data_IF_004955848511
#
_entry.id   IF_004955848511
#
_cell.length_a   1.000
_cell.length_b   1.000
_cell.length_c   1.000
_cell.angle_alpha   90.00
_cell.angle_beta   90.00
_cell.angle_gamma   90.00
#
_symmetry.space_group_name_H-M   'P 1'
#
loop_
_entity.id
_entity.type
_entity.pdbx_description
1 polymer ?
#
# COMPACT_ATOMS: atom_id res chain seq x y z
N UNK A 1 -36.42 21.80 22.46
CA UNK A 1 -36.83 21.13 21.98
C UNK A 1 -35.37 19.86 22.39
N UNK A 2 -35.24 18.76 23.05
CA UNK A 2 -34.33 18.13 23.07
C UNK A 2 -33.74 17.74 21.41
N UNK A 3 -32.51 18.06 20.98
CA UNK A 3 -32.22 17.80 19.58
C UNK A 3 -32.09 16.17 19.72
N UNK A 4 -33.08 15.76 18.66
CA UNK A 4 -32.92 14.49 18.33
C UNK A 4 -30.99 13.16 18.45
N UNK A 5 -30.99 12.06 18.95
CA UNK A 5 -29.72 12.02 18.98
C UNK A 5 -29.19 11.54 17.36
N UNK A 6 -28.00 12.20 16.71
CA UNK A 6 -27.91 11.52 15.02
C UNK A 6 -27.13 10.68 15.65
N UNK A 7 -27.06 9.60 14.66
CA UNK A 7 -26.78 8.13 13.98
C UNK A 7 -25.18 8.86 12.94
N UNK A 8 -24.42 8.08 13.52
CA UNK A 8 -23.06 8.24 12.14
C UNK A 8 -22.74 6.51 12.42
N UNK A 9 -22.68 5.95 11.56
CA UNK A 9 -22.55 4.33 10.97
C UNK A 9 -21.19 4.44 9.99
N UNK A 10 -19.95 4.48 10.45
CA UNK A 10 -18.93 3.63 9.66
C UNK A 10 -18.76 2.42 8.85
N UNK A 11 -18.57 2.13 7.87
CA UNK A 11 -18.34 0.47 7.37
C UNK A 11 -17.42 0.08 7.42
N UNK A 12 -16.65 -0.79 7.53
CA UNK A 12 -15.33 -1.24 7.22
C UNK A 12 -14.44 -0.70 8.95
N UNK A 13 -13.92 -1.54 9.23
CA UNK A 13 -12.76 -1.34 10.51
C UNK A 13 -11.28 -1.65 10.13
N UNK A 14 -10.78 -1.25 8.48
CA UNK A 14 -9.54 -1.10 8.23
C UNK A 14 -9.20 0.36 8.84
N UNK A 15 -7.75 1.07 8.70
CA UNK A 15 -7.19 2.01 8.75
C UNK A 15 -7.84 3.36 8.53
N UNK A 16 -8.87 3.09 7.58
CA UNK A 16 -9.49 4.67 6.88
C UNK A 16 -10.71 4.71 8.37
N UNK A 17 -11.47 3.35 8.12
CA UNK A 17 -12.54 3.72 8.81
C UNK A 17 -12.27 3.60 10.74
N UNK A 18 -11.05 2.86 11.12
CA UNK A 18 -11.05 3.31 12.14
C UNK A 18 -10.41 5.25 12.66
N UNK A 19 -9.61 5.21 11.46
CA UNK A 19 -8.86 6.86 11.71
C UNK A 19 -10.17 8.16 11.47
N UNK A 20 -11.09 7.69 10.78
CA UNK A 20 -12.63 8.26 10.54
C UNK A 20 -13.31 8.42 11.84
N UNK A 21 -13.31 7.24 12.56
CA UNK A 21 -13.77 7.32 13.58
C UNK A 21 -13.10 8.03 14.87
N UNK A 22 -11.51 7.50 15.01
CA UNK A 22 -11.07 8.48 15.67
C UNK A 22 -11.11 9.64 15.91
N UNK A 23 -10.99 10.47 14.55
CA UNK A 23 -11.12 11.94 14.24
C UNK A 23 -12.58 12.32 14.42
N UNK A 24 -13.26 11.54 14.18
CA UNK A 24 -14.72 11.90 14.62
C UNK A 24 -15.22 12.19 15.97
N UNK A 25 -14.92 11.20 16.48
CA UNK A 25 -14.63 10.96 18.49
C UNK A 25 -14.16 12.23 19.13
N UNK A 26 -13.15 12.83 18.49
CA UNK A 26 -12.63 13.90 19.08
C UNK A 26 -13.45 15.53 18.33
N UNK A 27 -13.49 15.46 17.27
CA UNK A 27 -13.88 16.86 16.62
C UNK A 27 -15.79 16.62 17.43
N UNK A 28 -16.01 15.53 17.75
CA UNK A 28 -17.81 16.35 18.26
C UNK A 28 -18.00 14.96 19.73
N UNK A 29 -16.79 15.12 20.72
CA UNK A 29 -16.65 14.55 21.62
C UNK A 29 -17.56 15.60 22.96
N UNK A 30 -18.39 16.62 22.80
CA UNK A 30 -19.07 16.88 22.74
C UNK A 30 -20.60 16.83 22.45
N UNK A 31 -21.25 16.48 21.82
CA UNK A 31 -22.57 15.93 20.93
C UNK A 31 -22.97 15.21 21.46
N UNK A 32 -24.25 14.90 21.16
CA UNK A 32 -25.17 14.00 21.66
C UNK A 32 -25.32 13.16 20.08
N UNK A 33 -24.12 12.52 19.99
CA UNK A 33 -24.27 11.60 18.92
C UNK A 33 -23.60 10.19 18.77
N UNK A 34 -23.87 9.32 18.13
CA UNK A 34 -24.11 7.95 18.59
C UNK A 34 -23.22 7.33 17.31
N UNK A 35 -22.23 6.49 17.62
CA UNK A 35 -20.86 6.73 16.24
C UNK A 35 -21.15 4.81 17.19
N UNK A 36 -21.65 4.44 15.34
CA UNK A 36 -21.31 2.91 15.10
C UNK A 36 -20.25 2.36 14.39
N UNK A 37 -19.58 1.61 14.58
CA UNK A 37 -18.41 0.96 13.56
C UNK A 37 -18.80 -0.16 13.41
N UNK A 38 -18.92 -0.69 12.04
CA UNK A 38 -19.26 -2.16 11.38
C UNK A 38 -18.23 -2.44 10.86
N UNK A 39 -17.87 -4.19 11.27
CA UNK A 39 -16.94 -5.16 10.82
C UNK A 39 -17.16 -6.39 10.71
N UNK A 40 -16.74 -6.72 8.99
CA UNK A 40 -17.71 -8.42 8.54
C UNK A 40 -16.55 -9.34 9.34
N UNK A 41 -15.32 -9.15 9.77
CA UNK A 41 -14.60 -9.57 10.64
C UNK A 41 -14.64 -9.65 12.06
N UNK A 42 -14.08 -10.68 12.61
CA UNK A 42 -13.80 -11.13 14.33
C UNK A 42 -12.63 -9.97 14.35
N UNK A 43 -11.52 -9.49 13.69
CA UNK A 43 -11.12 -8.79 14.13
C UNK A 43 -10.39 -7.35 12.95
N UNK A 44 -10.06 -6.14 13.69
CA UNK A 44 -9.81 -5.17 13.22
C UNK A 44 -8.89 -4.92 11.87
N UNK A 45 -8.32 -4.01 10.96
CA UNK A 45 -7.27 -3.67 10.58
C UNK A 45 -7.59 -4.10 9.03
N UNK A 46 -8.67 -5.33 8.03
CA UNK A 46 -8.75 -5.29 7.16
C UNK A 46 -7.10 -5.53 5.88
N UNK A 47 -6.75 -4.99 5.60
CA UNK A 47 -5.83 -5.48 4.69
C UNK A 47 -4.41 -5.54 5.56
N UNK A 48 -4.51 -4.92 6.97
CA UNK A 48 -3.15 -4.84 7.74
C UNK A 48 -3.72 -5.68 8.73
N UNK A 49 -3.18 -7.18 8.07
CA UNK A 49 -3.77 -8.07 9.87
C UNK A 49 -2.17 -8.73 9.88
N UNK A 50 -2.08 -8.89 10.95
CA UNK A 50 -0.81 -9.60 11.65
C UNK A 50 -1.19 -11.09 12.00
N UNK A 51 -0.21 -11.97 12.04
CA UNK A 51 -0.33 -13.25 12.31
C UNK A 51 1.48 -13.66 13.09
N UNK A 52 1.05 -14.19 14.27
CA UNK A 52 1.74 -14.96 14.76
C UNK A 52 1.97 -16.29 15.13
N UNK A 53 3.28 -16.91 15.03
CA UNK A 53 3.24 -18.35 14.84
C UNK A 53 4.79 -18.90 14.69
N UNK A 54 5.36 -19.79 15.90
CA UNK A 54 6.82 -20.39 15.90
C UNK A 54 7.33 -19.09 16.74
N UNK A 55 7.26 -17.74 17.22
CA UNK A 55 8.38 -16.85 17.31
C UNK A 55 8.51 -15.70 16.27
N UNK A 56 7.29 -16.28 15.26
CA UNK A 56 7.82 -15.28 14.02
C UNK A 56 6.19 -14.20 13.82
N UNK A 57 6.40 -12.80 13.63
CA UNK A 57 5.53 -11.84 13.17
C UNK A 57 5.42 -11.78 11.81
N UNK A 58 4.34 -12.56 11.32
CA UNK A 58 3.76 -12.12 9.52
C UNK A 58 2.86 -11.36 9.55
N UNK A 59 2.74 -10.39 8.51
CA UNK A 59 2.04 -9.57 7.73
C UNK A 59 1.51 -9.92 6.79
N UNK A 60 0.45 -10.03 6.68
CA UNK A 60 -0.48 -10.94 6.05
C UNK A 60 -0.95 -9.88 4.51
N UNK A 61 -1.15 -8.76 4.85
CA UNK A 61 -1.10 -8.10 3.85
C UNK A 61 -0.26 -6.60 3.77
N UNK A 62 -0.55 -5.50 4.33
CA UNK A 62 0.79 -4.64 4.19
C UNK A 62 1.64 -4.97 4.85
N UNK A 63 2.97 -4.74 5.36
CA UNK A 63 4.15 -4.92 6.23
C UNK A 63 4.60 -3.49 7.38
N UNK A 64 4.42 -2.42 6.16
CA UNK A 64 4.92 -1.75 7.01
C UNK A 64 4.14 -0.44 6.62
N UNK A 65 4.61 1.36 7.23
CA UNK A 65 4.20 2.26 6.73
C UNK A 65 4.90 3.51 6.40
N UNK A 66 5.02 4.30 5.38
CA UNK A 66 5.90 5.05 5.25
C UNK A 66 6.03 6.35 5.73
N UNK A 67 7.09 6.32 6.70
CA UNK A 67 7.30 7.15 7.63
C UNK A 67 6.73 8.83 7.67
N UNK A 68 7.36 8.99 6.32
CA UNK A 68 7.46 10.40 6.39
C UNK A 68 6.43 10.78 5.67
N UNK A 69 5.25 10.40 5.84
CA UNK A 69 3.57 10.90 5.61
C UNK A 69 3.56 11.88 6.62
N UNK A 70 3.26 13.11 6.46
CA UNK A 70 2.68 14.17 6.88
C UNK A 70 1.42 13.79 8.29
N UNK A 71 0.51 12.52 7.97
CA UNK A 71 -0.70 11.93 8.72
C UNK A 71 -0.43 10.73 9.78
N UNK A 72 0.99 10.42 9.31
CA UNK A 72 1.25 9.03 10.01
C UNK A 72 2.11 9.29 11.16
N UNK A 73 3.03 9.79 11.76
CA UNK A 73 3.64 10.43 13.25
C UNK A 73 2.92 10.80 13.84
N UNK A 74 1.57 12.07 13.55
CA UNK A 74 1.12 12.63 14.70
C UNK A 74 -0.45 11.83 14.79
N UNK A 75 -1.08 11.10 13.87
CA UNK A 75 -1.78 10.07 14.72
C UNK A 75 -1.06 8.79 15.53
N UNK A 76 0.59 8.56 15.32
CA UNK A 76 0.95 7.59 16.41
C UNK A 76 1.22 8.14 17.82
N UNK A 77 1.29 9.11 17.55
CA UNK A 77 1.46 10.14 18.84
C UNK A 77 -0.27 10.17 19.48
N UNK A 78 -1.24 11.07 19.07
CA UNK A 78 -2.66 10.60 19.47
C UNK A 78 -2.94 9.44 20.09
N UNK A 79 -2.09 8.47 19.50
CA UNK A 79 -2.35 6.89 19.98
C UNK A 79 -1.71 6.50 21.22
N UNK A 80 -0.57 7.26 21.56
CA UNK A 80 0.50 7.09 22.54
C UNK A 80 0.99 6.05 22.13
N UNK A 81 1.66 5.80 21.10
CA UNK A 81 2.36 4.36 20.31
C UNK A 81 4.12 4.80 19.75
N UNK A 82 4.67 5.76 20.20
CA UNK A 82 5.62 6.46 19.80
C UNK A 82 6.74 5.20 20.25
N UNK A 83 6.84 4.80 21.22
CA UNK A 83 7.92 3.97 21.83
C UNK A 83 7.54 2.41 21.32
N UNK A 84 6.46 2.36 20.56
CA UNK A 84 6.25 0.90 19.78
C UNK A 84 6.83 0.83 18.54
N UNK A 85 7.49 2.19 18.10
CA UNK A 85 7.80 2.36 16.59
C UNK A 85 9.07 1.54 16.54
N UNK A 86 8.90 0.98 15.16
CA UNK A 86 10.32 0.51 14.96
C UNK A 86 10.65 0.60 13.39
N UNK A 87 11.53 0.97 13.29
CA UNK A 87 11.94 1.44 11.85
C UNK A 87 12.94 -0.04 10.74
N UNK A 88 12.96 0.06 9.89
CA UNK A 88 13.43 -1.17 8.76
C UNK A 88 14.91 -0.96 8.62
N UNK A 89 15.62 -1.97 9.44
CA UNK A 89 16.96 -2.20 9.10
C UNK A 89 17.97 -2.21 8.66
N UNK A 90 17.61 -2.26 7.08
CA UNK A 90 18.96 -2.18 6.01
C UNK A 90 17.73 -0.99 4.82
N UNK A 91 19.05 -0.47 4.16
CA UNK A 91 18.16 0.29 2.73
C UNK A 91 18.57 -0.53 1.55
N UNK A 92 19.71 -1.50 1.51
CA UNK A 92 19.98 -2.45 0.36
C UNK A 92 18.87 -2.83 -0.11
N UNK A 93 18.38 -3.10 -1.68
CA UNK A 93 17.73 -4.28 -1.94
C UNK A 93 18.38 -4.26 -3.74
N UNK A 94 18.32 -5.62 -3.72
CA UNK A 94 18.99 -6.15 -4.95
C UNK A 94 17.58 -6.52 -6.15
N UNK A 95 18.57 -6.62 -6.97
CA UNK A 95 17.75 -7.12 -8.73
C UNK A 95 18.36 -8.37 -8.76
N UNK A 96 17.25 -9.43 -8.74
CA UNK A 96 17.60 -11.18 -9.51
C UNK A 96 17.75 -10.86 -10.97
N UNK A 97 18.79 -11.42 -11.59
CA UNK A 97 18.75 -11.77 -12.69
C UNK A 97 19.94 -12.26 -13.31
N UNK A 98 19.58 -13.30 -14.72
CA UNK A 98 20.27 -13.77 -14.93
C UNK A 98 20.99 -15.02 -13.88
N UNK A 99 20.35 -15.13 -12.61
CA UNK A 99 20.58 -16.46 -11.92
C UNK A 99 21.88 -15.71 -11.03
N UNK A 100 21.56 -14.40 -10.50
CA UNK A 100 22.69 -13.29 -9.68
C UNK A 100 21.87 -12.46 -9.34
N UNK A 101 22.21 -12.01 -7.85
CA UNK A 101 21.54 -10.97 -7.11
C UNK A 101 22.44 -9.38 -7.47
N UNK A 102 22.04 -8.72 -8.10
CA UNK A 102 22.55 -7.29 -8.52
C UNK A 102 22.02 -6.01 -7.21
N UNK A 103 23.14 -5.17 -6.40
CA UNK A 103 22.86 -4.60 -6.08
C UNK A 103 22.56 -3.26 -6.47
N UNK A 104 21.29 -2.94 -6.12
CA UNK A 104 20.72 -1.35 -6.49
C UNK A 104 21.95 -0.28 -5.85
N UNK A 105 22.41 0.20 -6.33
CA UNK A 105 23.32 1.73 -6.10
C UNK A 105 22.73 2.14 -4.41
N UNK A 106 22.98 2.49 -3.32
CA UNK A 106 22.69 3.04 -2.30
C UNK A 106 22.29 4.53 -3.16
N UNK A 107 22.96 5.13 -3.42
CA UNK A 107 22.54 6.50 -4.15
C UNK A 107 21.58 6.97 -5.14
N UNK A 108 20.22 5.54 -4.87
CA UNK A 108 19.65 5.51 -5.95
C UNK A 108 17.73 5.92 -5.39
N UNK A 109 17.09 6.47 -5.52
CA UNK A 109 15.73 7.01 -5.43
C UNK A 109 15.04 5.75 -6.32
N UNK A 110 14.22 4.95 -6.56
CA UNK A 110 13.07 4.11 -6.72
C UNK A 110 13.82 3.11 -8.67
N UNK A 111 15.31 3.09 -8.01
CA UNK A 111 15.85 2.56 -8.58
C UNK A 111 16.43 3.43 -9.83
N UNK A 112 16.34 4.63 -9.78
CA UNK A 112 16.84 6.19 -10.48
C UNK A 112 18.03 6.34 -9.78
N UNK A 113 19.56 5.81 -10.68
CA UNK A 113 20.64 6.84 -9.84
C UNK A 113 20.16 8.64 -9.42
N UNK A 114 20.83 8.78 -8.54
CA UNK A 114 20.45 10.30 -7.91
C UNK A 114 21.66 10.79 -8.60
N UNK A 115 23.25 10.19 -8.96
CA UNK A 115 24.46 10.82 -9.60
C UNK A 115 25.06 10.07 -10.57
N UNK A 116 26.23 10.54 -11.45
CA UNK A 116 27.11 9.92 -12.12
C UNK A 116 27.38 8.59 -11.20
N UNK A 117 28.08 8.75 -10.32
CA UNK A 117 28.45 7.68 -9.22
C UNK A 117 27.96 6.45 -9.15
N UNK A 118 26.42 6.76 -8.61
CA UNK A 118 25.45 5.74 -8.72
C UNK A 118 25.43 4.89 -10.01
N UNK A 119 25.12 5.60 -10.83
CA UNK A 119 25.00 5.14 -12.71
C UNK A 119 26.14 4.40 -12.64
N UNK A 120 27.63 4.75 -12.45
CA UNK A 120 28.81 3.74 -12.85
C UNK A 120 28.76 2.68 -11.78
N UNK A 121 28.41 2.29 -10.54
CA UNK A 121 28.75 1.64 -9.50
C UNK A 121 27.55 0.62 -10.32
N UNK A 122 26.15 0.89 -11.00
CA UNK A 122 25.14 -0.51 -11.76
C UNK A 122 25.90 -1.65 -12.11
N UNK A 123 26.01 -2.49 -11.81
CA UNK A 123 26.31 -4.03 -12.45
C UNK A 123 24.97 -4.33 -13.52
N UNK A 124 24.04 -3.79 -13.53
CA UNK A 124 22.58 -4.27 -14.03
C UNK A 124 22.65 -3.55 -15.64
N UNK A 125 23.59 -2.90 -15.97
CA UNK A 125 23.37 -2.16 -17.71
C UNK A 125 25.18 -1.89 -17.83
N UNK A 126 24.79 -2.19 -19.19
CA UNK A 126 26.32 -1.87 -20.34
C UNK A 126 26.78 -0.50 -20.49
N UNK A 127 27.89 -0.40 -20.39
CA UNK A 127 28.92 1.00 -20.47
C UNK A 127 28.13 1.56 -21.46
N UNK A 128 27.22 1.11 -22.65
CA UNK A 128 26.66 1.96 -23.46
C UNK A 128 25.24 1.98 -23.05
N UNK A 129 24.45 1.54 -22.56
CA UNK A 129 23.56 1.67 -21.33
C UNK A 129 23.89 2.63 -20.02
N UNK A 130 24.63 3.11 -19.57
CA UNK A 130 25.54 4.40 -19.09
C UNK A 130 25.46 5.17 -19.52
N UNK A 131 26.09 5.32 -20.57
CA UNK A 131 26.61 6.45 -21.77
C UNK A 131 24.90 6.92 -21.99
N UNK A 132 23.90 6.02 -22.70
CA UNK A 132 22.84 6.34 -23.03
C UNK A 132 21.92 7.22 -21.76
N UNK A 133 22.35 6.68 -20.45
CA UNK A 133 21.83 7.34 -19.50
C UNK A 133 22.15 8.92 -19.00
N UNK A 134 23.02 8.89 -19.86
CA UNK A 134 23.66 10.40 -19.58
C UNK A 134 23.20 11.64 -20.28
N UNK A 135 22.41 11.28 -21.36
CA UNK A 135 21.76 12.21 -22.37
C UNK A 135 20.90 12.44 -21.16
N UNK A 136 20.19 12.52 -20.27
CA UNK A 136 19.47 12.98 -19.14
C UNK A 136 19.87 15.03 -18.92
N UNK A 137 21.47 14.50 -18.90
CA UNK A 137 22.28 16.04 -18.86
C UNK A 137 22.06 16.79 -20.14
N UNK A 138 22.16 16.86 -21.06
CA UNK A 138 21.80 17.63 -22.32
C UNK A 138 20.92 17.60 -22.92
N UNK A 139 20.14 16.52 -22.98
CA UNK A 139 18.57 16.54 -23.69
C UNK A 139 17.39 17.51 -22.82
N UNK A 140 16.64 18.75 -24.06
CA UNK A 140 15.90 19.41 -23.08
C UNK A 140 14.07 18.52 -22.79
N UNK A 141 13.73 19.16 -22.18
CA UNK A 141 12.04 18.56 -22.61
C UNK A 141 11.05 19.83 -22.81
N UNK A 142 10.66 19.22 -23.91
CA UNK A 142 10.38 19.82 -25.14
C UNK A 142 8.92 19.14 -25.16
N UNK A 143 8.61 17.88 -24.82
CA UNK A 143 7.18 17.54 -25.07
C UNK A 143 6.73 16.76 -23.84
N UNK A 144 7.28 16.45 -22.24
CA UNK A 144 6.38 15.72 -21.14
C UNK A 144 5.96 16.36 -20.70
N UNK A 145 5.14 16.56 -19.82
CA UNK A 145 3.75 17.13 -18.64
C UNK A 145 4.02 15.90 -18.06
N UNK A 146 3.39 16.50 -16.62
CA UNK A 146 2.88 16.25 -15.18
C UNK A 146 1.90 14.54 -15.80
N UNK A 147 0.94 15.10 -16.54
CA UNK A 147 0.05 13.86 -17.26
C UNK A 147 1.23 12.82 -18.18
N UNK A 148 2.28 13.28 -18.28
CA UNK A 148 2.80 11.85 -19.47
C UNK A 148 3.29 10.94 -18.81
N UNK A 149 3.55 9.77 -19.48
CA UNK A 149 3.52 8.43 -18.92
C UNK A 149 5.06 8.30 -18.36
N UNK A 150 5.32 8.36 -17.31
CA UNK A 150 6.79 7.91 -16.55
C UNK A 150 7.64 7.20 -17.22
N UNK A 151 7.16 5.78 -17.98
CA UNK A 151 7.95 5.12 -18.40
C UNK A 151 8.82 5.31 -20.03
N UNK A 152 7.89 6.11 -20.75
CA UNK A 152 8.43 6.77 -22.14
C UNK A 152 9.24 8.10 -21.73
N UNK A 153 9.12 8.86 -20.29
CA UNK A 153 9.96 10.21 -19.93
C UNK A 153 11.41 9.37 -19.11
N UNK A 154 11.43 8.31 -18.37
CA UNK A 154 12.42 7.97 -18.31
C UNK A 154 13.34 7.45 -19.60
N UNK A 155 13.09 6.60 -20.59
CA UNK A 155 13.72 5.54 -21.43
C UNK A 155 14.03 6.90 -22.32
N UNK A 156 13.04 8.05 -22.44
CA UNK A 156 13.47 9.22 -23.49
C UNK A 156 14.89 10.05 -22.78
N UNK A 157 14.72 10.32 -21.12
CA UNK A 157 16.15 10.60 -21.13
C UNK A 157 17.60 9.50 -20.23
N UNK A 158 16.67 8.80 -19.58
CA UNK A 158 18.06 7.82 -18.89
C UNK A 158 18.33 6.08 -19.87
N UNK A 159 17.39 6.08 -21.17
CA UNK A 159 17.37 5.23 -22.03
C UNK A 159 17.01 3.50 -21.66
N UNK A 160 17.01 3.04 -22.76
CA UNK A 160 16.24 2.08 -22.51
C UNK A 160 16.46 0.94 -21.79
N UNK A 161 17.75 0.19 -21.70
CA UNK A 161 18.43 -0.20 -21.17
C UNK A 161 18.57 -0.19 -19.35
N UNK A 162 18.77 1.04 -19.05
CA UNK A 162 18.54 1.58 -17.44
C UNK A 162 16.94 1.52 -17.32
N UNK A 163 16.31 1.52 -17.49
CA UNK A 163 15.21 1.76 -17.69
C UNK A 163 14.45 0.05 -17.24
N UNK A 164 14.83 -0.71 -18.57
CA UNK A 164 14.28 -2.10 -18.52
C UNK A 164 14.88 -2.90 -16.83
N UNK A 165 16.07 -2.50 -17.27
CA UNK A 165 16.84 -3.52 -16.21
C UNK A 165 16.64 -3.27 -15.02
N UNK A 166 16.62 -1.96 -14.37
CA UNK A 166 17.08 -1.36 -13.12
C UNK A 166 15.60 -0.65 -12.54
N UNK A 167 15.33 0.09 -13.52
CA UNK A 167 14.30 1.29 -12.82
C UNK A 167 12.90 0.57 -13.20
N UNK A 168 12.21 -0.61 -13.77
CA UNK A 168 11.01 -0.77 -14.63
C UNK A 168 10.66 -1.84 -12.77
N UNK A 169 11.68 -2.65 -12.81
CA UNK A 169 11.12 -3.49 -11.72
C UNK A 169 10.98 -2.95 -10.62
N UNK A 170 11.72 -1.93 -10.02
CA UNK A 170 11.30 -1.16 -8.84
C UNK A 170 10.36 -0.75 -8.39
N UNK A 171 9.76 0.25 -9.85
CA UNK A 171 8.87 0.95 -9.87
C UNK A 171 7.43 0.46 -9.78
N UNK A 172 7.54 -0.64 -10.94
CA UNK A 172 6.36 -1.72 -11.39
C UNK A 172 6.06 -2.63 -10.17
N UNK A 173 7.17 -2.64 -9.07
CA UNK A 173 6.64 -3.45 -7.70
C UNK A 173 6.38 -2.43 -6.23
N UNK A 174 6.36 -0.83 -6.59
CA UNK A 174 5.71 0.41 -6.06
C UNK A 174 4.37 0.43 -6.49
N UNK A 175 4.15 0.52 -7.71
CA UNK A 175 3.00 0.98 -8.06
C UNK A 175 2.24 -0.02 -8.90
N UNK A 176 2.51 -1.42 -8.62
CA UNK A 176 1.54 -2.30 -9.27
C UNK A 176 0.81 -2.40 -10.70
N UNK A 177 1.80 -1.52 -11.30
CA UNK A 177 1.15 -1.23 -12.63
C UNK A 177 2.14 -1.64 -13.94
N UNK A 178 2.17 -1.65 -14.80
CA UNK A 178 3.07 -1.04 -16.28
C UNK A 178 3.57 0.31 -16.30
N UNK A 179 4.31 0.78 -16.41
CA UNK A 179 5.36 1.71 -16.18
C UNK A 179 4.63 2.86 -16.90
N UNK A 180 4.64 2.38 -18.43
CA UNK A 180 4.26 2.99 -19.31
C UNK A 180 2.76 3.32 -19.38
N UNK A 181 1.63 2.68 -18.60
CA UNK A 181 0.64 2.98 -18.27
C UNK A 181 0.51 3.90 -17.45
N UNK A 182 1.72 4.30 -16.14
CA UNK A 182 1.17 4.92 -15.21
C UNK A 182 1.72 6.53 -16.00
N UNK A 183 1.09 7.70 -14.95
CA UNK A 183 1.37 9.01 -15.32
C UNK A 183 2.79 9.57 -14.01
N UNK A 184 3.44 11.03 -14.62
CA UNK A 184 4.37 11.23 -13.46
C UNK A 184 3.60 11.55 -12.64
N UNK A 185 2.13 12.39 -12.85
CA UNK A 185 1.54 12.84 -11.65
C UNK A 185 0.97 11.88 -10.72
N UNK A 186 1.16 10.58 -10.99
CA UNK A 186 0.65 9.60 -9.84
C UNK A 186 1.53 8.50 -8.94
N UNK A 187 2.81 8.97 -9.81
CA UNK A 187 4.01 8.38 -9.76
C UNK A 187 4.88 8.95 -8.54
N UNK A 188 5.58 9.62 -9.62
CA UNK A 188 6.57 10.49 -9.14
C UNK A 188 6.91 11.95 -9.48
N UNK A 189 6.40 12.85 -9.13
CA UNK A 189 5.99 14.25 -10.03
C UNK A 189 6.97 14.80 -10.63
N UNK A 190 7.84 14.93 -9.09
CA UNK A 190 9.08 16.10 -8.73
C UNK A 190 10.27 15.89 -10.15
N UNK A 191 10.15 14.38 -10.58
CA UNK A 191 11.37 14.25 -12.03
C UNK A 191 10.95 14.83 -12.79
N UNK A 192 9.96 15.41 -13.09
CA UNK A 192 9.44 16.37 -14.10
C UNK A 192 9.86 18.61 -13.80
N UNK A 193 9.64 18.18 -12.59
CA UNK A 193 10.36 19.70 -12.22
C UNK A 193 11.17 19.79 -11.93
N UNK A 194 11.98 18.82 -11.68
CA UNK A 194 13.68 18.52 -11.73
C UNK A 194 14.11 19.08 -13.54
N UNK A 195 13.62 18.01 -13.76
CA UNK A 195 14.25 18.24 -15.45
C UNK A 195 13.65 19.76 -16.19
N UNK A 196 12.40 19.93 -15.79
CA UNK A 196 12.45 21.75 -15.93
C UNK A 196 13.36 22.43 -15.52
N UNK A 197 13.74 22.75 -14.14
CA UNK A 197 14.05 23.70 -13.20
C UNK A 197 15.64 23.63 -13.50
N UNK A 198 16.15 22.46 -13.64
CA UNK A 198 17.47 21.87 -13.36
C UNK A 198 18.31 21.74 -15.07
N UNK A 199 17.34 21.43 -15.62
CA UNK A 199 18.05 20.67 -17.37
C UNK A 199 18.40 19.45 -17.20
N UNK A 200 18.07 19.26 -15.69
CA UNK A 200 18.39 17.08 -15.97
C UNK A 200 17.81 16.61 -14.05
N UNK A 201 17.71 15.52 -14.45
CA UNK A 201 16.79 14.85 -13.29
C UNK A 201 18.19 14.36 -12.27
N UNK A 202 19.07 13.85 -13.14
CA UNK A 202 20.30 13.65 -11.92
C UNK A 202 20.60 15.12 -11.26
N UNK A 203 20.85 16.37 -12.23
CA UNK A 203 20.87 17.59 -11.66
C UNK A 203 19.95 17.86 -10.79
N UNK A 204 18.92 17.67 -10.49
CA UNK A 204 17.64 17.85 -9.43
C UNK A 204 18.18 17.14 -8.51
N UNK A 205 18.34 15.73 -8.57
CA UNK A 205 18.45 15.12 -7.27
C UNK A 205 19.77 15.84 -6.66
N UNK A 206 20.92 15.74 -7.53
CA UNK A 206 22.36 16.80 -6.71
C UNK A 206 21.80 17.77 -5.76
N UNK A 207 21.21 18.85 -6.50
CA UNK A 207 20.61 20.14 -6.03
C UNK A 207 19.77 19.98 -4.99
N UNK A 208 18.86 18.76 -4.58
CA UNK A 208 17.89 18.09 -3.39
C UNK A 208 18.57 17.18 -2.63
N UNK A 209 19.36 16.91 -2.70
CA UNK A 209 20.39 15.34 -1.56
C UNK A 209 20.16 15.43 -0.65
N UNK A 210 20.36 16.56 0.14
CA UNK A 210 19.67 16.31 1.47
C UNK A 210 18.54 15.73 1.86
N UNK A 211 17.47 16.45 0.82
CA UNK A 211 16.19 15.76 1.33
C UNK A 211 15.86 14.58 1.14
N UNK A 212 16.93 13.65 0.37
CA UNK A 212 16.84 12.44 -0.02
C UNK A 212 18.02 11.24 1.20
N UNK A 213 19.06 12.50 2.01
CA UNK A 213 19.87 11.50 2.64
C UNK A 213 18.67 11.55 4.26
N UNK A 214 17.93 12.55 4.55
CA UNK A 214 17.34 12.47 5.39
C UNK A 214 16.28 11.10 5.39
N UNK A 215 15.75 10.96 3.99
CA UNK A 215 14.83 10.23 3.54
C UNK A 215 16.11 8.56 3.83
N UNK A 216 16.53 8.21 3.69
CA UNK A 216 17.35 7.40 3.40
C UNK A 216 17.51 5.85 4.65
N UNK A 217 17.28 6.89 5.74
CA UNK A 217 17.19 6.68 7.11
C UNK A 217 15.57 6.33 7.68
N UNK A 218 15.44 5.50 8.19
CA UNK A 218 14.07 5.24 8.43
C UNK A 218 12.94 5.53 7.33
N UNK A 219 12.43 5.04 6.47
CA UNK A 219 11.86 5.28 5.27
C UNK A 219 10.71 4.31 5.67
N UNK A 220 10.17 3.77 6.02
CA UNK A 220 9.35 3.09 6.48
C UNK A 220 9.30 2.66 8.17
N UNK A 221 8.60 2.52 8.74
CA UNK A 221 8.26 2.07 10.27
C UNK A 221 6.98 0.97 10.08
N UNK A 222 7.20 0.28 11.37
CA UNK A 222 6.40 -0.89 11.71
C UNK A 222 6.00 -0.38 13.09
N UNK A 223 5.51 -1.36 14.25
CA UNK A 223 5.59 -1.93 15.74
C UNK A 223 6.04 -2.81 16.18
N UNK A 224 6.46 -3.01 17.16
CA UNK A 224 7.37 -4.11 17.83
C UNK A 224 6.17 -5.19 17.75
N UNK A 225 5.28 -5.24 17.73
CA UNK A 225 4.78 -6.81 18.09
C UNK A 225 3.68 -6.68 16.88
N UNK A 226 4.13 -5.90 15.21
CA UNK A 226 3.32 -5.94 13.85
C UNK A 226 2.55 -5.05 14.18
N UNK A 227 1.50 -4.72 12.84
CA UNK A 227 0.74 -3.72 12.48
C UNK A 227 -0.78 -3.63 13.46
N UNK A 228 -0.63 -5.18 13.57
CA UNK A 228 -1.71 -5.13 14.96
C UNK A 228 -2.09 -4.75 16.25
N UNK A 229 -0.59 -3.19 16.57
CA UNK A 229 -0.79 -2.74 17.44
C UNK A 229 -1.80 -1.50 17.43
N UNK A 230 -1.26 -0.93 16.31
CA UNK A 230 -1.71 0.40 15.83
C UNK A 230 -3.76 -0.02 16.18
N UNK A 231 -4.84 -0.80 15.41
CA UNK A 231 -5.98 -1.35 15.57
C UNK A 231 -5.96 -1.66 16.99
N UNK A 232 -5.20 -3.09 18.10
CA UNK A 232 -5.97 -3.05 19.08
C UNK A 232 -5.56 -1.58 20.11
N UNK A 233 -5.16 -0.80 19.67
CA UNK A 233 -5.28 0.94 19.88
C UNK A 233 -6.13 1.74 20.10
N UNK A 234 -6.82 1.72 18.49
CA UNK A 234 -7.51 1.71 18.34
C UNK A 234 -8.70 1.61 18.85
N UNK A 235 -8.93 0.02 19.00
CA UNK A 235 -10.21 -0.53 20.11
C UNK A 235 -10.40 0.03 21.00
N UNK A 236 -8.94 0.22 21.94
CA UNK A 236 -8.89 0.58 23.27
C UNK A 236 -9.26 1.93 23.88
N UNK A 237 -9.02 3.07 22.75
CA UNK A 237 -9.16 4.34 22.67
C UNK A 237 -10.56 4.64 22.70
N UNK A 238 -11.29 4.02 21.24
CA UNK A 238 -12.22 4.45 21.03
C UNK A 238 -13.53 3.99 21.50
N UNK A 239 -13.96 4.13 23.25
CA UNK A 239 -14.46 3.47 24.54
C UNK A 239 -16.34 3.95 23.59
N UNK A 240 -16.20 5.27 23.34
CA UNK A 240 -17.47 5.84 23.07
C UNK A 240 -18.21 5.57 21.65
N UNK A 241 -17.35 4.21 20.82
CA UNK A 241 -17.77 3.61 20.02
C UNK A 241 -18.57 2.21 19.93
N UNK A 242 -19.74 2.31 19.22
CA UNK A 242 -20.26 0.93 19.52
C UNK A 242 -19.56 0.09 18.06
N UNK A 243 -18.78 -0.60 18.32
CA UNK A 243 -18.36 -1.79 17.46
C UNK A 243 -18.91 -3.25 17.21
N UNK A 244 -19.49 -3.51 16.01
CA UNK A 244 -20.35 -4.33 15.53
C UNK A 244 -19.60 -5.09 14.72
N UNK A 245 -18.82 -6.15 15.09
CA UNK A 245 -17.43 -6.64 14.85
C UNK A 245 -18.46 -8.32 14.09
N UNK A 246 -18.32 -8.80 13.14
CA UNK A 246 -18.86 -10.30 12.70
C UNK A 246 -20.16 -9.51 12.61
N UNK A 247 -20.13 -8.31 11.46
CA UNK A 247 -21.14 -7.79 11.08
C UNK A 247 -21.37 -7.65 9.64
N UNK A 248 -21.75 -8.23 8.93
CA UNK A 248 -21.78 -7.55 7.34
C UNK A 248 -23.09 -6.47 7.00
N UNK A 249 -22.67 -5.54 6.38
CA UNK A 249 -23.66 -4.57 5.10
C UNK A 249 -24.07 -5.18 4.51
N UNK A 250 -25.66 -5.81 4.40
CA UNK A 250 -25.85 -6.50 3.20
C UNK A 250 -26.75 -5.25 1.99
N UNK A 251 -27.36 -4.43 2.92
CA UNK A 251 -28.22 -3.49 1.62
C UNK A 251 -28.28 -2.20 2.71
N UNK A 252 -27.92 -0.57 1.71
CA UNK A 252 -28.13 0.31 2.15
C UNK A 252 -29.24 1.16 1.60
N UNK A 253 -30.21 1.73 2.09
CA UNK A 253 -31.56 2.05 1.78
C UNK A 253 -31.75 3.52 2.18
N UNK A 254 -31.86 4.46 1.33
CA UNK A 254 -32.41 6.16 1.46
C UNK A 254 -33.67 6.21 1.96
N UNK A 255 -34.13 6.54 2.94
CA UNK A 255 -35.64 7.20 3.31
C UNK A 255 -35.67 8.06 3.80
N UNK A 256 -35.82 9.33 3.90
CA UNK A 256 -36.45 10.94 4.52
C UNK A 256 -35.35 11.49 4.66
N UNK A 257 -34.33 11.29 3.81
CA UNK A 257 -33.20 12.28 3.92
C UNK A 257 -31.97 11.68 5.34
N UNK A 258 -32.15 10.01 5.80
CA UNK A 258 -31.63 9.20 6.27
C UNK A 258 -30.90 7.52 5.68
N UNK A 259 -30.12 7.16 5.99
CA UNK A 259 -30.21 6.27 5.31
C UNK A 259 -29.82 4.87 6.66
N UNK A 260 -30.88 3.57 6.44
CA UNK A 260 -31.52 2.63 6.50
C UNK A 260 -30.21 1.53 6.27
N UNK A 261 -28.95 1.61 7.69
CA UNK A 261 -28.10 0.16 6.82
C UNK A 261 -28.84 -0.83 7.78
N UNK A 262 -28.77 -2.32 6.81
CA UNK A 262 -29.13 -3.46 7.19
C UNK A 262 -27.68 -4.52 7.07
N UNK A 263 -28.44 -5.54 7.91
CA UNK A 263 -26.98 -6.77 8.27
C UNK A 263 -27.67 -7.69 8.14
N UNK A 264 -26.61 -9.18 8.28
CA UNK A 264 -26.37 -10.33 7.87
C UNK A 264 -27.08 -10.81 9.36
N UNK A 265 -26.57 -10.19 10.30
CA UNK A 265 -27.10 -10.78 12.21
C UNK A 265 -27.51 -9.54 12.80
N UNK A 266 -27.86 -8.45 12.42
CA UNK A 266 -28.34 -7.74 13.77
C UNK A 266 -29.55 -6.68 12.87
N UNK A 267 -30.16 -5.91 13.82
CA UNK A 267 -30.71 -5.17 13.54
C UNK A 267 -30.66 -4.07 12.50
N UNK A 268 -31.64 -3.32 11.80
CA UNK A 268 -31.05 -2.08 10.77
C UNK A 268 -30.94 -1.03 11.36
N UNK A 269 -30.23 -0.22 11.34
CA UNK A 269 -29.64 1.23 12.25
C UNK A 269 -30.21 1.84 11.56
N UNK A 270 -30.88 3.09 10.95
CA UNK A 270 -31.40 4.58 10.68
C UNK A 270 -30.19 5.39 11.33
N UNK A 271 -29.16 5.29 10.24
CA UNK A 271 -28.10 6.69 10.37
C UNK A 271 -28.29 7.85 9.53
N UNK A 272 -27.76 9.27 10.09
CA UNK A 272 -27.94 10.08 9.17
C UNK A 272 -26.85 10.62 9.01
N UNK A 273 -25.24 9.88 8.75
CA UNK A 273 -24.35 9.50 7.64
C UNK A 273 -24.13 8.24 7.90
N UNK A 274 -23.49 7.85 6.59
CA UNK A 274 -22.81 6.68 7.12
C UNK A 274 -21.58 6.72 5.67
N UNK A 275 -20.45 6.36 6.09
CA UNK A 275 -18.86 6.04 5.75
C UNK A 275 -18.75 4.64 5.13
N UNK A 276 -18.68 4.44 3.99
CA UNK A 276 -18.06 3.31 3.76
C UNK A 276 -16.78 3.09 3.07
N UNK A 277 -16.02 2.59 4.20
CA UNK A 277 -14.74 2.74 3.95
C UNK A 277 -14.64 1.25 3.84
N UNK A 278 -15.13 0.82 3.03
CA UNK A 278 -14.64 -0.69 2.39
C UNK A 278 -14.10 -0.66 0.88
N UNK A 279 -13.87 -2.01 0.24
CA UNK A 279 -13.24 -1.90 -1.19
C UNK A 279 -15.13 -1.71 -1.77
N UNK A 280 -14.68 -1.02 -3.37
CA UNK A 280 -15.59 -0.27 -3.88
C UNK A 280 -16.65 -1.78 -3.97
N UNK A 281 -16.13 -2.56 -4.58
CA UNK A 281 -17.09 -3.61 -5.05
C UNK A 281 -18.68 -3.75 -4.14
N UNK A 282 -17.65 -3.91 -2.77
CA UNK A 282 -18.81 -3.97 -1.57
C UNK A 282 -19.21 -3.01 -1.29
N UNK A 283 -18.94 -2.05 -1.51
CA UNK A 283 -20.03 -0.77 -2.13
C UNK A 283 -20.86 -0.49 -2.70
N UNK A 284 -20.56 -0.80 -3.78
CA UNK A 284 -21.32 -1.31 -5.13
C UNK A 284 -22.98 -2.56 -4.48
N UNK A 285 -22.35 -3.93 -3.86
CA UNK A 285 -22.64 -4.31 -3.42
C UNK A 285 -23.60 -3.82 -2.84
N UNK A 286 -23.83 -3.25 -1.38
CA UNK A 286 -24.50 -2.45 -0.98
C UNK A 286 -25.37 -1.53 -1.15
N UNK A 287 -24.99 -0.60 -1.76
CA UNK A 287 -25.81 0.39 -2.89
C UNK A 287 -27.13 -0.54 -3.57
N UNK A 288 -26.48 -1.42 -4.37
CA UNK A 288 -27.36 -2.21 -4.96
C UNK A 288 -28.08 -1.44 -6.37
N UNK A 289 -27.23 -0.48 -6.53
CA UNK A 289 -28.11 0.57 -7.30
C UNK A 289 -26.89 0.36 -8.69
N UNK A 290 -28.36 -0.48 -9.92
CA UNK A 290 -27.33 -0.28 -11.30
C UNK A 290 -26.82 1.32 -11.87
N UNK A 291 -28.03 1.96 -11.87
CA UNK A 291 -27.79 3.05 -12.10
C UNK A 291 -25.65 3.68 -12.17
N UNK A 292 -25.23 2.83 -10.81
CA UNK A 292 -23.99 3.53 -10.42
C UNK A 292 -23.11 2.37 -11.06
N UNK A 293 -23.57 1.30 -11.65
CA UNK A 293 -22.52 -0.20 -12.02
C UNK A 293 -21.37 1.00 -13.32
N UNK A 294 -21.91 1.32 -13.90
CA UNK A 294 -20.82 2.00 -14.93
C UNK A 294 -19.80 2.77 -14.02
N UNK A 295 -19.84 3.73 -13.02
CA UNK A 295 -18.98 4.23 -12.19
C UNK A 295 -18.31 3.31 -11.85
N UNK A 296 -18.62 2.41 -10.79
CA UNK A 296 -18.36 1.72 -10.00
C UNK A 296 -17.32 0.62 -10.85
N UNK A 297 -17.52 0.53 -12.12
CA UNK A 297 -16.51 -0.73 -13.14
C UNK A 297 -15.72 -0.07 -13.53
N UNK A 298 -15.45 1.06 -13.23
CA UNK A 298 -14.30 1.85 -13.73
C UNK A 298 -12.89 1.56 -12.95
N UNK A 299 -13.23 1.61 -11.89
CA UNK A 299 -12.37 0.79 -10.96
C UNK A 299 -11.43 -0.22 -10.93
N UNK A 300 -10.36 -0.44 -11.10
CA UNK A 300 -9.70 -1.53 -11.87
C UNK A 300 -9.13 -2.40 -10.15
N UNK A 301 -8.76 -3.84 -10.24
CA UNK A 301 -8.29 -3.93 -9.38
C UNK A 301 -7.02 -4.89 -9.77
N UNK A 302 -6.12 -5.55 -8.76
CA UNK A 302 -4.97 -6.38 -9.08
C UNK A 302 -5.17 -8.03 -7.67
N UNK A 303 -4.70 -9.00 -8.04
CA UNK A 303 -4.16 -9.77 -7.17
C UNK A 303 -2.65 -10.17 -7.04
N UNK A 304 -2.72 -10.29 -5.71
CA UNK A 304 -1.19 -10.63 -5.58
C UNK A 304 -1.20 -12.02 -4.19
N UNK A 305 -0.24 -12.86 -4.29
CA UNK A 305 0.12 -13.97 -3.87
C UNK A 305 1.30 -13.92 -3.16
N UNK A 306 1.10 -13.99 -1.82
CA UNK A 306 2.61 -13.98 -0.86
C UNK A 306 2.71 -15.07 0.16
N UNK A 307 3.99 -15.84 -0.29
CA UNK A 307 3.91 -16.84 0.96
C UNK A 307 5.33 -16.69 1.72
N UNK A 308 4.81 -16.56 3.46
CA UNK A 308 6.41 -16.52 4.19
C UNK A 308 6.61 -17.94 4.51
N UNK A 309 8.05 -18.18 4.73
CA UNK A 309 8.61 -19.18 5.23
C UNK A 309 9.30 -18.94 5.93
N UNK A 310 9.47 -19.27 7.33
CA UNK A 310 10.28 -19.13 8.40
C UNK A 310 11.33 -19.95 9.12
N UNK A 311 12.44 -19.75 8.99
CA UNK A 311 13.23 -21.28 9.33
C UNK A 311 14.26 -21.09 10.51
N UNK A 312 14.61 -22.57 10.94
CA UNK A 312 15.17 -22.66 12.28
C UNK A 312 16.86 -21.70 11.89
N UNK A 313 17.38 -21.63 10.88
CA UNK A 313 19.05 -20.91 10.62
C UNK A 313 18.15 -19.50 10.96
N UNK A 314 19.73 -18.56 11.14
CA UNK A 314 19.47 -17.32 10.82
C UNK A 314 19.29 -16.46 9.73
N UNK A 315 19.85 -14.90 10.14
CA UNK A 315 20.25 -14.06 8.94
C UNK A 315 21.53 -14.21 8.22
N UNK A 316 22.65 -15.14 8.68
CA UNK A 316 23.66 -15.18 8.40
C UNK A 316 23.99 -16.24 7.19
N UNK A 317 22.62 -17.11 6.59
CA UNK A 317 22.35 -17.52 5.65
C UNK A 317 22.54 -17.32 4.54
N UNK A 318 22.42 -15.75 4.50
CA UNK A 318 21.72 -14.95 3.30
C UNK A 318 23.33 -14.35 2.46
N UNK A 319 23.07 -14.34 1.40
CA UNK A 319 24.34 -14.60 0.53
C UNK A 319 24.45 -12.81 0.39
N UNK A 320 23.98 -11.80 1.26
CA UNK A 320 24.48 -10.46 1.17
C UNK A 320 23.70 -9.75 2.56
N UNK A 321 24.10 -8.45 2.99
CA UNK A 321 23.00 -8.02 3.66
C UNK A 321 21.95 -6.83 2.88
N UNK A 322 20.74 -7.10 3.25
CA UNK A 322 19.96 -6.19 2.39
C UNK A 322 18.59 -6.73 3.51
N UNK A 323 17.02 -6.34 2.20
CA UNK A 323 16.41 -6.28 2.60
C UNK A 323 15.71 -7.06 1.66
N UNK A 324 15.78 -7.73 1.07
CA UNK A 324 15.66 -8.35 -0.46
C UNK A 324 15.98 -8.20 -1.59
N UNK A 325 15.40 -8.76 -2.43
CA UNK A 325 15.27 -8.84 -4.18
C UNK A 325 13.86 -8.39 -4.94
N UNK A 326 13.92 -7.78 -6.06
CA UNK A 326 13.53 -7.81 -7.30
C UNK A 326 13.37 -8.99 -8.45
N UNK A 327 13.06 -9.65 -8.81
CA UNK A 327 13.00 -10.35 -9.70
C UNK A 327 12.63 -9.61 -11.59
N UNK A 328 13.82 -9.73 -11.83
CA UNK A 328 13.64 -9.01 -13.86
C UNK A 328 14.67 -10.08 -14.49
N UNK A 329 13.66 -10.21 -15.46
CA UNK A 329 13.84 -11.25 -16.44
C UNK A 329 14.85 -11.96 -16.58
N UNK A 330 14.00 -13.28 -15.55
CA UNK A 330 14.89 -14.87 -15.02
C UNK A 330 13.54 -15.62 -15.25
N UNK A 331 13.85 -16.66 -15.77
CA UNK A 331 12.46 -18.03 -16.08
C UNK A 331 13.13 -19.20 -15.00
N UNK A 332 14.14 -19.13 -14.16
CA UNK A 332 15.34 -19.76 -12.84
C UNK A 332 13.97 -19.78 -11.72
N UNK A 333 12.95 -19.03 -11.83
CA UNK A 333 12.46 -18.67 -10.70
C UNK A 333 10.74 -18.42 -10.57
N UNK A 334 10.00 -18.35 -10.27
CA UNK A 334 8.61 -18.23 -10.43
C UNK A 334 8.10 -16.87 -9.79
N UNK A 335 8.51 -16.58 -8.59
CA UNK A 335 9.15 -15.47 -7.97
C UNK A 335 9.10 -14.24 -8.02
N UNK A 336 7.90 -12.80 -8.12
CA UNK A 336 8.86 -12.03 -8.64
C UNK A 336 9.42 -10.87 -7.62
N UNK A 337 9.37 -11.18 -6.46
CA UNK A 337 10.13 -10.86 -5.44
C UNK A 337 10.41 -11.65 -3.83
N UNK A 338 11.36 -11.42 -3.77
CA UNK A 338 11.48 -12.28 -1.96
C UNK A 338 12.28 -11.01 -1.30
N UNK A 339 11.55 -11.01 -0.02
CA UNK A 339 11.77 -9.90 0.86
C UNK A 339 12.47 -10.91 2.28
N UNK A 340 13.76 -10.06 2.69
CA UNK A 340 14.28 -10.89 3.81
C UNK A 340 13.81 -10.23 5.27
N UNK A 341 12.76 -10.49 5.25
CA UNK A 341 11.86 -10.04 6.75
C UNK A 341 12.41 -9.63 7.93
N UNK A 342 13.06 -10.68 8.02
CA UNK A 342 13.68 -10.64 9.66
C UNK A 342 14.80 -9.77 9.63
N UNK A 343 15.43 -9.86 8.25
CA UNK A 343 16.99 -8.96 8.31
C UNK A 343 16.23 -7.76 7.98
N UNK A 344 15.43 -6.80 7.32
CA UNK A 344 14.57 -5.73 7.00
C UNK A 344 13.80 -5.42 8.49
N UNK A 345 13.29 -5.90 9.13
CA UNK A 345 12.51 -5.94 10.54
C UNK A 345 12.90 -7.03 11.54
N UNK A 346 14.06 -7.02 12.49
CA UNK A 346 14.34 -7.36 13.04
C UNK A 346 13.67 -8.08 14.31
N UNK A 347 12.44 -7.44 15.07
CA UNK A 347 11.54 -7.71 15.42
C UNK A 347 10.54 -8.68 15.17
N UNK A 348 10.46 -9.23 13.92
CA UNK A 348 10.02 -10.23 13.22
C UNK A 348 9.99 -11.53 13.53
N UNK A 349 11.03 -11.71 14.27
CA UNK A 349 11.86 -12.83 14.84
C UNK A 349 12.20 -12.79 15.88
N UNK A 350 11.97 -13.88 16.91
CA UNK A 350 12.31 -13.53 18.16
C UNK A 350 13.86 -13.75 18.74
N UNK A 351 14.31 -15.15 17.84
CA UNK A 351 15.76 -15.99 18.15
C UNK A 351 16.47 -15.29 17.14
N UNK A 352 16.29 -14.29 15.89
CA UNK A 352 17.27 -13.65 14.57
C UNK A 352 16.94 -14.91 14.01
N UNK A 353 15.98 -16.04 13.73
CA UNK A 353 15.70 -16.50 12.77
C UNK A 353 15.45 -16.00 11.63
N UNK A 354 15.77 -16.52 10.68
CA UNK A 354 15.09 -16.17 9.14
C UNK A 354 13.70 -16.06 8.90
N UNK A 355 13.07 -15.33 8.27
CA UNK A 355 11.79 -14.78 7.77
C UNK A 355 12.18 -14.29 6.23
N UNK A 356 11.42 -15.29 5.45
CA UNK A 356 11.24 -14.96 3.91
C UNK A 356 10.18 -14.46 3.91
N UNK A 357 9.71 -13.59 3.10
CA UNK A 357 8.43 -13.31 2.40
C UNK A 357 8.31 -13.69 0.72
N UNK A 358 7.94 -14.72 -0.42
CA UNK A 358 7.85 -14.45 -1.46
C UNK A 358 6.73 -13.85 -2.40
N UNK A 359 6.91 -13.59 -3.09
CA UNK A 359 5.71 -12.36 -3.93
C UNK A 359 5.75 -13.19 -5.36
N UNK A 360 3.99 -13.26 -5.84
CA UNK A 360 3.69 -13.46 -7.23
C UNK A 360 2.63 -12.53 -7.49
N UNK A 361 2.72 -11.77 -8.29
CA UNK A 361 2.46 -10.52 -8.71
C UNK A 361 1.55 -11.29 -9.83
N UNK A 362 0.15 -10.26 -10.45
CA UNK A 362 -0.52 -10.42 -11.65
C UNK A 362 0.07 -10.17 -12.61
N UNK A 363 0.91 -9.39 -12.78
CA UNK A 363 1.91 -8.94 -13.71
C UNK A 363 2.55 -10.33 -14.20
N UNK A 364 3.12 -11.43 -13.32
CA UNK A 364 3.50 -12.33 -13.42
C UNK A 364 3.24 -13.28 -14.87
N UNK A 365 3.57 -13.46 -15.81
CA UNK A 365 3.13 -14.30 -17.22
C UNK A 365 2.19 -15.54 -16.41
N UNK A 366 2.65 -16.13 -15.37
CA UNK A 366 2.33 -17.94 -14.93
C UNK A 366 1.67 -17.32 -13.97
N UNK A 367 1.21 -16.04 -13.34
CA UNK A 367 -0.16 -16.14 -12.63
C UNK A 367 -1.01 -16.44 -12.60
N UNK A 368 -2.22 -16.55 -13.52
CA UNK A 368 -3.36 -16.94 -13.80
C UNK A 368 -3.12 -18.75 -13.23
N UNK A 369 -2.05 -19.44 -13.36
CA UNK A 369 -1.85 -20.73 -13.07
C UNK A 369 -1.84 -20.72 -11.59
N UNK A 370 -0.32 -19.87 -11.26
CA UNK A 370 -0.23 -19.74 -9.66
C UNK A 370 -1.68 -19.46 -8.41
N UNK A 371 -2.84 -18.60 -9.40
CA UNK A 371 -3.54 -18.17 -8.42
C UNK A 371 -4.27 -19.25 -8.07
N UNK A 372 -4.66 -20.53 -8.74
CA UNK A 372 -5.25 -22.01 -8.92
C UNK A 372 -4.53 -22.43 -7.98
N UNK A 373 -3.78 -22.93 -7.66
CA UNK A 373 -2.72 -23.78 -6.89
C UNK A 373 -2.92 -23.32 -5.18
N UNK A 374 -2.91 -24.84 -4.90
CA UNK A 374 -3.15 -24.88 -3.43
C UNK A 374 -2.27 -24.12 -2.26
N UNK A 375 -2.82 -23.82 -1.00
CA UNK A 375 -1.59 -23.52 0.14
C UNK A 375 -0.84 -24.14 -0.19
N UNK A 376 -0.12 -25.65 -0.34
CA UNK A 376 0.30 -26.69 0.02
C UNK A 376 1.51 -26.55 -1.24
N UNK A 377 0.99 -26.49 -2.52
CA UNK A 377 1.55 -26.53 -4.01
C UNK A 377 1.74 -24.91 -4.18
N UNK A 378 1.65 -24.02 -3.47
CA UNK A 378 2.54 -22.46 -3.35
C UNK A 378 3.25 -22.53 -2.33
N UNK A 379 3.54 -23.23 -1.49
CA UNK A 379 4.69 -23.50 -0.43
C UNK A 379 5.80 -24.47 -1.00
N UNK A 380 5.41 -24.99 -1.90
CA UNK A 380 5.85 -26.10 -2.50
C UNK A 380 7.23 -25.43 -3.16
N UNK A 381 6.67 -24.31 -4.26
CA UNK A 381 6.82 -23.69 -5.00
C UNK A 381 7.53 -22.50 -4.62
N UNK A 382 7.20 -21.63 -3.46
CA UNK A 382 7.94 -20.63 -2.78
C UNK A 382 9.50 -21.21 -2.27
N UNK A 383 9.51 -22.29 -1.89
CA UNK A 383 10.91 -23.18 -1.17
C UNK A 383 11.78 -23.56 -1.87
N UNK A 384 10.92 -23.68 -3.26
CA UNK A 384 11.82 -24.00 -4.48
C UNK A 384 12.58 -22.65 -5.13
N UNK A 385 11.40 -22.09 -5.26
CA UNK A 385 12.08 -20.45 -5.20
C UNK A 385 13.16 -19.59 -4.50
N UNK A 386 13.19 -20.02 -3.65
CA UNK A 386 14.01 -19.18 -2.76
C UNK A 386 15.37 -20.50 -2.83
N UNK A 387 15.51 -21.47 -2.82
CA UNK A 387 16.13 -22.66 -2.46
C UNK A 387 17.15 -22.01 -4.23
N UNK A 388 16.41 -22.14 -4.87
CA UNK A 388 16.83 -21.30 -6.47
C UNK A 388 18.30 -20.00 -6.40
N UNK A 389 17.03 -18.95 -5.46
CA UNK A 389 18.15 -17.36 -5.36
C UNK A 389 18.69 -17.74 -4.31
N UNK A 390 18.16 -18.14 -3.46
CA UNK A 390 19.48 -18.25 -2.13
C UNK A 390 20.29 -19.07 -1.63
N UNK A 391 19.70 -20.06 -2.50
CA UNK A 391 20.47 -21.76 -2.11
C UNK A 391 20.40 -22.13 -0.67
N UNK A 392 19.07 -21.61 -0.16
CA UNK A 392 18.27 -21.87 1.28
C UNK A 392 17.24 -23.41 1.01
N UNK A 393 17.71 -24.53 1.32
CA UNK A 393 17.53 -25.89 0.78
C UNK A 393 16.57 -26.74 2.77
N UNK A 394 16.89 -26.27 3.36
CA UNK A 394 16.17 -26.25 4.63
C UNK A 394 14.57 -26.03 4.65
N UNK A 395 13.69 -26.94 5.74
CA UNK A 395 12.64 -27.07 5.39
C UNK A 395 11.98 -26.04 6.98
N UNK A 396 11.11 -24.97 6.17
CA UNK A 396 10.32 -24.10 6.77
C UNK A 396 9.65 -24.53 8.21
N UNK A 397 9.93 -23.71 9.31
CA UNK A 397 9.39 -24.55 10.34
C UNK A 397 7.80 -23.74 10.61
N UNK A 398 7.66 -22.45 9.83
CA UNK A 398 6.65 -21.92 9.46
C UNK A 398 6.24 -21.58 8.22
N UNK A 399 4.93 -22.18 7.77
CA UNK A 399 4.43 -21.37 6.31
C UNK A 399 3.07 -20.78 6.60
N UNK A 400 2.91 -19.54 6.09
CA UNK A 400 1.98 -19.02 5.94
C UNK A 400 1.83 -18.31 4.16
N UNK A 401 0.58 -18.60 3.57
CA UNK A 401 -0.35 -18.27 1.97
C UNK A 401 -0.58 -17.21 2.91
N UNK A 402 -1.08 -16.76 1.25
CA UNK A 402 -1.94 -15.34 1.82
C UNK A 402 -2.42 -14.89 -0.10
N UNK A 403 -3.66 -15.44 -0.42
CA UNK A 403 -4.14 -14.93 -1.79
C UNK A 403 -5.29 -13.87 -1.26
N UNK A 404 -4.82 -12.63 -2.12
CA UNK A 404 -5.38 -10.95 -2.57
C UNK A 404 -6.24 -11.02 -3.48
N UNK A 405 -6.94 -11.99 -3.60
CA UNK A 405 -7.70 -12.01 -5.06
C UNK A 405 -8.14 -10.79 -5.54
N UNK A 406 -8.18 -9.56 -6.45
CA UNK A 406 -8.56 -8.39 -7.12
C UNK A 406 -9.33 -7.76 -5.94
N UNK A 407 -7.97 -7.58 -4.59
CA UNK A 407 -8.49 -7.00 -3.65
C UNK A 407 -7.44 -5.47 -3.64
N UNK A 408 -6.10 -5.76 -4.25
CA UNK A 408 -5.41 -4.36 -4.99
C UNK A 408 -5.76 -3.32 -5.54
N UNK A 409 -6.11 -1.78 -5.19
CA UNK A 409 -6.38 -1.66 -6.37
C UNK A 409 -5.79 -0.20 -7.53
N UNK A 410 -5.59 -0.56 -8.64
CA UNK A 410 -4.92 -0.03 -9.33
C UNK A 410 -4.97 1.54 -9.79
N UNK A 411 -4.20 2.36 -9.93
CA UNK A 411 -4.55 3.43 -9.93
C UNK A 411 -3.83 3.92 -11.42
N UNK A 412 -5.02 3.61 -12.40
CA UNK A 412 -4.41 4.19 -13.82
C UNK A 412 -4.65 5.21 -14.20
N UNK A 413 -4.09 5.69 -15.31
CA UNK A 413 -4.53 6.92 -16.28
C UNK A 413 -5.81 7.79 -16.14
N UNK A 414 -7.07 6.62 -16.06
CA UNK A 414 -8.31 7.11 -15.72
C UNK A 414 -9.21 7.38 -14.36
N UNK A 415 -7.58 6.81 -13.47
CA UNK A 415 -8.72 6.44 -11.67
C UNK A 415 -8.89 7.60 -11.72
N UNK A 416 -8.32 8.94 -11.38
CA UNK A 416 -8.96 10.37 -10.98
C UNK A 416 -10.05 10.94 -11.33
N UNK A 417 -10.32 10.41 -12.92
CA UNK A 417 -11.84 10.95 -13.79
C UNK A 417 -12.67 10.12 -13.47
N UNK A 418 -12.61 8.51 -13.32
CA UNK A 418 -14.01 7.50 -12.62
C UNK A 418 -13.91 8.24 -10.96
N UNK A 419 -13.07 8.52 -10.30
CA UNK A 419 -13.14 8.91 -8.69
C UNK A 419 -14.19 10.39 -8.74
N UNK A 420 -14.06 11.22 -9.60
CA UNK A 420 -15.01 12.52 -9.85
C UNK A 420 -16.01 12.11 -10.43
N UNK A 421 -16.57 11.29 -10.91
CA UNK A 421 -17.76 11.13 -11.55
C UNK A 421 -18.45 10.19 -10.59
N UNK A 422 -18.06 9.12 -9.73
CA UNK A 422 -18.64 8.36 -9.24
C UNK A 422 -18.97 9.23 -7.77
N UNK A 423 -18.09 10.69 -7.37
CA UNK A 423 -18.39 11.36 -6.28
C UNK A 423 -19.39 12.32 -6.56
N UNK A 424 -19.83 12.75 -7.56
CA UNK A 424 -20.45 13.47 -8.23
C UNK A 424 -22.08 12.68 -8.38
N UNK A 425 -22.24 11.32 -8.98
CA UNK A 425 -22.62 10.47 -8.41
C UNK A 425 -24.11 10.32 -7.22
N UNK A 426 -23.00 9.89 -6.24
CA UNK A 426 -23.18 9.28 -4.96
C UNK A 426 -23.88 10.74 -4.77
N UNK A 427 -23.09 12.38 -4.41
CA UNK A 427 -23.46 13.30 -4.10
C UNK A 427 -25.33 13.40 -4.54
N UNK A 428 -25.36 13.67 -5.99
CA UNK A 428 -26.64 13.27 -6.54
C UNK A 428 -28.11 12.57 -6.01
N UNK A 429 -27.38 10.92 -5.40
CA UNK A 429 -28.40 10.10 -5.64
C UNK A 429 -28.27 9.64 -3.66
N UNK A 430 -27.34 9.93 -3.47
CA UNK A 430 -26.99 9.47 -2.04
C UNK A 430 -25.76 10.22 -0.94
N UNK A 431 -26.87 11.80 -0.54
CA UNK A 431 -26.46 12.48 -0.19
C UNK A 431 -25.65 12.30 1.65
N UNK A 432 -25.96 11.40 1.96
CA UNK A 432 -25.89 10.85 3.28
C UNK A 432 -24.71 10.04 3.27
N UNK A 433 -24.19 9.46 1.89
CA UNK A 433 -23.34 8.43 2.43
C UNK A 433 -22.13 8.78 1.35
N UNK A 434 -20.83 8.58 2.17
CA UNK A 434 -19.03 8.82 2.07
C UNK A 434 -18.78 7.55 1.33
N UNK A 435 -17.79 7.67 0.27
CA UNK A 435 -17.12 7.03 0.06
C UNK A 435 -15.52 6.96 0.66
N UNK A 436 -14.75 5.89 0.72
CA UNK A 436 -13.45 6.28 1.48
C UNK A 436 -12.61 5.02 1.63
N UNK A 437 -11.68 5.28 1.56
CA UNK A 437 -10.25 4.32 1.60
C UNK A 437 -9.81 4.38 -0.02
N UNK A 438 -8.49 3.69 0.29
CA UNK A 438 -7.71 3.34 -0.64
C UNK A 438 -8.30 2.41 -2.04
N UNK A 439 -9.90 2.13 -2.34
CA UNK A 439 -10.44 2.27 -3.62
C UNK A 439 -10.15 3.28 -4.42
N UNK A 440 -10.31 4.48 -3.60
CA UNK A 440 -10.41 5.93 -4.09
C UNK A 440 -9.77 6.98 -4.71
N UNK A 441 -8.59 7.37 -2.99
CA UNK A 441 -8.13 8.28 -2.49
C UNK A 441 -6.84 7.96 -1.88
N UNK A 442 -6.23 6.58 -2.50
CA UNK A 442 -4.62 6.56 -2.19
C UNK A 442 -4.32 5.22 -1.43
N UNK A 443 -3.10 4.06 -2.15
CA UNK A 443 -3.12 2.83 -1.65
C UNK A 443 -2.44 3.10 -0.43
N UNK A 444 -1.42 4.18 -0.17
CA UNK A 444 -0.76 4.22 1.19
C UNK A 444 -1.58 4.23 2.26
N UNK A 445 -0.90 3.79 3.60
CA UNK A 445 -1.35 3.74 4.95
C UNK A 445 -1.53 5.37 5.12
N UNK A 446 -0.59 6.14 5.08
CA UNK A 446 -0.25 7.48 5.23
C UNK A 446 -1.56 7.98 4.86
N UNK A 447 -2.02 8.07 3.36
CA UNK A 447 -3.32 8.59 2.36
C UNK A 447 -4.74 7.93 3.16
N UNK A 448 -4.18 6.55 3.61
CA UNK A 448 -5.82 6.37 3.96
C UNK A 448 -6.12 7.11 5.49
N UNK A 449 -5.20 6.97 6.42
CA UNK A 449 -5.39 8.22 7.72
C UNK A 449 -5.57 9.54 7.02
N UNK A 450 -5.00 10.34 6.10
CA UNK A 450 -5.54 11.26 5.65
C UNK A 450 -6.81 11.45 5.25
N UNK A 451 -7.07 10.73 3.78
CA UNK A 451 -8.21 10.80 4.34
C UNK A 451 -9.57 10.31 5.03
N UNK A 452 -9.56 9.33 6.33
CA UNK A 452 -10.08 9.46 7.31
C UNK A 452 -10.53 10.71 8.12
N UNK A 453 -9.35 11.18 8.33
CA UNK A 453 -8.94 12.61 8.78
C UNK A 453 -10.19 13.49 8.18
N UNK A 454 -9.99 13.44 6.53
CA UNK A 454 -10.67 14.79 5.64
C UNK A 454 -12.44 14.97 6.40
N UNK A 455 -12.58 13.28 6.07
CA UNK A 455 -14.03 12.82 6.17
C UNK A 455 -14.30 13.29 7.50
N UNK A 456 -14.09 12.92 8.55
CA UNK A 456 -14.47 12.71 10.09
C UNK A 456 -14.59 14.94 10.21
N UNK A 457 -13.72 15.88 9.73
CA UNK A 457 -13.91 17.33 9.94
C UNK A 457 -15.18 17.70 8.59
N UNK A 458 -15.41 17.15 7.57
CA UNK A 458 -16.15 17.46 7.45
C UNK A 458 -17.86 17.13 7.44
N UNK A 459 -17.61 16.16 8.00
CA UNK A 459 -18.71 15.47 8.62
C UNK A 459 -19.27 16.51 10.03
N UNK A 460 -18.49 16.51 10.66
CA UNK A 460 -18.37 17.50 12.17
C UNK A 460 -18.78 18.20 11.40
N UNK A 461 -18.34 19.43 10.31
CA UNK A 461 -18.46 20.72 10.02
C UNK A 461 -20.06 20.76 9.55
N UNK A 462 -20.56 19.98 8.52
CA UNK A 462 -22.04 19.80 8.53
C UNK A 462 -22.88 19.64 9.64
N UNK A 463 -22.61 18.75 10.84
CA UNK A 463 -23.46 18.34 11.48
C UNK A 463 -23.76 19.76 13.01
N UNK A 464 -22.19 20.51 13.01
CA UNK A 464 -22.35 21.83 13.39
C UNK A 464 -22.91 23.22 13.05
N UNK A 465 -23.23 23.00 11.88
CA UNK A 465 -23.65 24.31 10.68
C UNK A 465 -25.37 24.13 10.64
N UNK A 466 -25.73 23.09 11.41
CA UNK A 466 -27.20 23.16 12.23
C UNK A 466 -27.85 23.78 13.56
#
# INVERSE_FOLDING_TARGET
MAQSMKTIVVVGGGITGLSTMHYLTRELQHKNIRLVLVEKEAQLGGKMATHEENGFIVELGADSIVARHKSVMPLIEELGLEDRVVYNGTGVSYIYTQNELHAIPLESMYGIPMNKEALQQSTLISEAGKRAALNDLTLPNEQFTKDSSIGEFLEYFFGEELVKKQIAPVLSGIYSGDLYSLTLASTIPYLIDYKNQYGSILKGYAANKDKFISLSHNKFLSFKNGLRELFERFEELLTTVEFLKNTAVTKLETVNEKTIVHFDHHEAIEADHVVLATPHRMAQEALGDERLTPAFDAFKTSSIITVYLGYEVGNDVLPAEGTGFIVANSDAVNCDACTWTSAKWPNTSKDGKLLLRVFYKKTNPKFAELIKLTEEELAQLAMKDVATSLNIEEQPLTIKVSKWTQQMPVYNLEHAAAVKNLEQQMQSYYPTITLAGCSYYGVGIGLCIANGKEIATRIAAQLTTV
#
